data_IF_478386723200
#
_entry.id   IF_478386723200
#
_cell.length_a   1.000
_cell.length_b   1.000
_cell.length_c   1.000
_cell.angle_alpha   90.00
_cell.angle_beta   90.00
_cell.angle_gamma   90.00
#
_symmetry.space_group_name_H-M   'P 1'
#
loop_
_entity.id
_entity.type
_entity.pdbx_description
1 polymer ?
#
# COMPACT_ATOMS: atom_id res chain seq x y z
N UNK A 1 1.59 -0.73 21.67
CA UNK A 1 2.38 -1.36 21.01
C UNK A 1 3.16 0.25 20.30
N UNK A 2 4.64 0.06 20.06
CA UNK A 2 5.61 1.61 19.61
C UNK A 2 5.22 1.36 18.22
N UNK A 3 5.72 2.55 17.81
CA UNK A 3 5.28 3.11 16.59
C UNK A 3 6.30 2.21 15.59
N UNK A 4 7.44 2.14 15.99
CA UNK A 4 8.67 1.57 15.17
C UNK A 4 7.98 -0.09 15.04
N UNK A 5 7.82 -0.81 16.09
CA UNK A 5 7.08 -2.28 16.02
C UNK A 5 5.77 -2.33 14.55
N UNK A 6 5.28 -1.25 14.94
CA UNK A 6 4.22 -0.85 13.88
C UNK A 6 4.27 -0.83 12.74
N UNK A 7 5.03 -0.45 12.47
CA UNK A 7 5.63 0.24 10.88
C UNK A 7 6.53 -1.31 10.57
N UNK A 8 7.21 -2.00 11.45
CA UNK A 8 7.91 -2.91 11.30
C UNK A 8 6.99 -4.35 10.52
N UNK A 9 5.65 -4.82 11.57
CA UNK A 9 4.35 -5.12 11.08
C UNK A 9 4.28 -4.65 9.39
N UNK A 10 3.81 -3.44 9.59
CA UNK A 10 2.63 -2.97 8.37
C UNK A 10 4.02 -3.46 6.94
N UNK A 11 5.54 -2.94 7.38
CA UNK A 11 6.25 -3.42 5.97
C UNK A 11 6.72 -4.99 5.79
N UNK A 12 6.39 -5.59 6.87
CA UNK A 12 6.31 -7.34 6.64
C UNK A 12 4.87 -7.80 6.08
N UNK A 13 3.84 -7.15 6.09
CA UNK A 13 2.40 -7.59 5.46
C UNK A 13 2.59 -6.42 3.62
N UNK A 14 3.28 -6.08 3.95
CA UNK A 14 3.57 -5.36 2.40
C UNK A 14 3.73 -6.24 1.60
N UNK A 15 5.48 -6.40 2.55
CA UNK A 15 6.54 -7.31 1.37
C UNK A 15 5.49 -8.87 0.98
N UNK A 16 5.35 -9.52 1.95
CA UNK A 16 4.32 -10.27 1.50
C UNK A 16 2.97 -10.12 0.61
N UNK A 17 2.29 -9.11 0.22
CA UNK A 17 1.32 -8.93 -0.69
C UNK A 17 2.30 -8.61 -1.72
N UNK A 18 3.00 -8.02 -1.64
CA UNK A 18 4.25 -7.76 -3.16
C UNK A 18 4.82 -8.90 -3.59
N UNK A 19 5.00 -9.74 -3.03
CA UNK A 19 5.26 -11.39 -2.94
C UNK A 19 4.20 -12.50 -3.81
N UNK A 20 2.81 -12.34 -3.23
CA UNK A 20 1.67 -12.54 -4.05
C UNK A 20 1.04 -11.91 -5.18
N UNK A 21 1.41 -10.64 -5.24
CA UNK A 21 1.53 -10.36 -6.72
C UNK A 21 2.06 -10.59 -8.09
N UNK A 22 3.10 -11.50 -7.48
CA UNK A 22 3.85 -12.30 -8.45
C UNK A 22 2.60 -13.37 -8.96
N UNK A 23 1.84 -13.95 -8.22
CA UNK A 23 1.00 -14.69 -9.28
C UNK A 23 -0.09 -14.48 -9.75
N UNK A 24 -0.09 -13.06 -9.66
CA UNK A 24 -0.58 -12.50 -11.23
C UNK A 24 0.09 -11.74 -12.43
N UNK A 25 1.62 -11.75 -11.72
CA UNK A 25 2.69 -11.36 -13.21
C UNK A 25 2.17 -10.35 -12.79
N UNK A 26 2.57 -9.59 -11.85
CA UNK A 26 2.38 -8.27 -11.11
C UNK A 26 3.89 -7.66 -10.85
N UNK A 27 4.46 -7.10 -10.95
CA UNK A 27 6.35 -6.76 -10.00
C UNK A 27 5.72 -5.21 -9.77
N UNK A 28 5.59 -4.45 -8.83
CA UNK A 28 5.37 -3.05 -8.46
C UNK A 28 6.39 -2.67 -8.01
N UNK A 29 7.58 -2.44 -9.28
CA UNK A 29 8.74 -2.02 -9.50
C UNK A 29 8.73 -0.53 -8.81
N UNK A 30 7.80 0.12 -8.62
CA UNK A 30 8.41 1.41 -9.07
C UNK A 30 7.96 1.33 -6.81
N UNK A 31 7.36 1.05 -6.33
CA UNK A 31 6.90 0.59 -5.36
C UNK A 31 8.27 0.05 -4.23
N UNK A 32 8.78 -0.76 -5.17
CA UNK A 32 9.86 -1.82 -4.74
C UNK A 32 11.31 -0.73 -4.51
N UNK A 33 11.44 -0.02 -5.58
CA UNK A 33 12.73 0.56 -5.89
C UNK A 33 12.39 1.69 -4.50
N UNK A 34 11.19 2.70 -4.77
CA UNK A 34 11.07 3.45 -3.27
C UNK A 34 11.24 2.88 -1.83
N UNK A 35 10.59 1.26 -1.59
CA UNK A 35 10.77 0.86 -0.56
C UNK A 35 12.21 0.98 -0.28
N UNK A 36 13.48 0.28 -0.94
CA UNK A 36 14.53 0.15 -1.03
C UNK A 36 15.35 1.25 -0.71
N UNK A 37 15.15 2.61 -0.84
CA UNK A 37 15.20 4.03 -0.66
C UNK A 37 14.81 4.73 0.44
N UNK A 38 14.11 3.90 0.74
CA UNK A 38 13.31 5.45 1.81
C UNK A 38 12.49 4.62 2.97
N UNK A 39 12.59 2.95 2.64
CA UNK A 39 11.41 2.33 3.27
C UNK A 39 10.14 1.82 3.10
N UNK A 40 9.75 0.93 3.36
CA UNK A 40 8.54 0.67 2.73
C UNK A 40 7.09 1.90 3.25
N UNK A 41 7.19 2.03 4.21
CA UNK A 41 6.52 3.10 4.83
C UNK A 41 6.00 4.09 4.76
N UNK A 42 7.66 4.84 4.30
CA UNK A 42 7.41 5.93 3.53
C UNK A 42 7.79 6.24 2.07
N UNK A 43 7.37 5.38 1.72
CA UNK A 43 7.75 4.42 0.69
C UNK A 43 5.88 4.56 0.09
N UNK A 44 5.24 4.34 0.95
CA UNK A 44 3.69 3.86 0.79
C UNK A 44 2.48 5.41 1.24
N UNK A 45 3.61 6.33 1.94
CA UNK A 45 2.96 7.60 1.96
C UNK A 45 3.36 8.52 0.76
N UNK A 46 4.37 8.21 0.46
CA UNK A 46 4.43 8.92 -0.93
C UNK A 46 3.50 9.21 -2.42
N UNK A 47 3.50 7.05 -2.47
CA UNK A 47 2.45 6.93 -3.28
C UNK A 47 1.03 7.45 -3.27
N UNK A 48 0.50 6.99 -1.97
CA UNK A 48 -0.97 7.02 -1.70
C UNK A 48 -1.16 8.61 -1.73
N UNK A 49 -0.29 9.61 -1.32
CA UNK A 49 -0.55 11.12 -1.93
C UNK A 49 -0.31 11.45 -3.02
N UNK A 50 -0.03 10.76 -4.22
CA UNK A 50 0.06 11.09 -5.39
C UNK A 50 -1.35 10.94 -5.78
N UNK A 51 -2.12 12.31 -6.55
CA UNK A 51 -3.16 12.45 -6.89
C UNK A 51 -3.44 11.16 -7.76
N UNK A 52 -2.58 11.18 -8.68
CA UNK A 52 -3.49 10.06 -9.99
C UNK A 52 -2.62 8.41 -9.85
N UNK A 53 -3.89 7.84 -10.27
CA UNK A 53 -3.93 6.95 -9.74
C UNK A 53 -3.15 5.79 -10.41
N UNK A 54 -1.84 5.01 -9.56
CA UNK A 54 -1.12 4.23 -9.95
C UNK A 54 -0.88 3.17 -11.06
N UNK A 55 -0.65 3.29 -11.86
CA UNK A 55 -0.48 1.85 -12.85
C UNK A 55 -0.48 0.33 -11.99
N UNK A 56 0.30 0.29 -10.53
CA UNK A 56 -0.07 -0.69 -9.70
C UNK A 56 -1.45 -0.83 -9.41
N UNK A 57 -2.65 0.32 -8.62
CA UNK A 57 -3.51 0.11 -8.23
C UNK A 57 -4.60 -0.24 -9.68
N UNK A 58 -4.61 0.32 -10.58
CA UNK A 58 -5.05 0.02 -11.80
C UNK A 58 -5.31 -1.82 -11.87
N UNK A 59 -3.80 -1.93 -12.01
CA UNK A 59 -3.68 -3.91 -12.45
C UNK A 59 -4.01 -4.24 -11.13
N UNK A 60 -4.38 -4.34 -10.10
CA UNK A 60 -4.89 -4.97 -8.92
C UNK A 60 -6.22 -4.76 -9.36
N UNK A 61 -6.56 -3.63 -9.09
CA UNK A 61 -8.15 -4.02 -9.64
C UNK A 61 -8.64 -4.89 -10.73
N UNK A 62 -7.79 -4.56 -11.65
CA UNK A 62 -8.44 -5.58 -12.94
C UNK A 62 -8.02 -7.12 -12.73
N UNK A 63 -7.36 -7.47 -11.75
CA UNK A 63 -6.99 -8.57 -11.32
C UNK A 63 -7.99 -9.34 -10.30
N UNK A 64 -9.14 -8.38 -9.79
CA UNK A 64 -10.07 -8.68 -8.58
C UNK A 64 -8.72 -8.82 -7.24
N UNK A 65 -7.48 -8.38 -6.98
CA UNK A 65 -7.21 -8.47 -5.83
C UNK A 65 -6.32 -6.94 -5.57
N UNK A 66 -7.19 -6.26 -4.92
CA UNK A 66 -7.27 -4.95 -4.76
C UNK A 66 -6.71 -5.14 -3.39
N UNK A 67 -7.19 -6.40 -2.65
CA UNK A 67 -6.92 -6.70 -1.57
C UNK A 67 -5.19 -6.63 -0.83
N UNK A 68 -4.07 -6.45 -2.11
CA UNK A 68 -3.05 -6.14 -2.03
C UNK A 68 -2.43 -5.11 -1.91
N UNK A 69 -3.44 -4.35 -2.76
CA UNK A 69 -2.63 -2.69 -2.44
C UNK A 69 -2.02 -2.08 -1.52
N UNK A 70 -1.60 -1.42 -1.51
CA UNK A 70 -0.88 -0.46 -0.24
C UNK A 70 -2.35 0.27 0.62
N UNK A 71 -3.24 0.78 -0.46
CA UNK A 71 -4.31 1.40 0.00
C UNK A 71 -5.23 0.66 1.07
N UNK A 72 -5.63 -0.65 0.27
CA UNK A 72 -6.56 -1.92 1.21
C UNK A 72 -5.48 -2.41 2.68
N UNK A 73 -4.44 -2.24 2.54
CA UNK A 73 -3.07 -2.24 3.57
C UNK A 73 -3.37 -0.96 5.02
N UNK A 74 -3.10 0.20 4.02
CA UNK A 74 -2.86 1.19 4.98
C UNK A 74 -4.59 1.57 5.63
N UNK A 75 -5.57 1.00 4.93
CA UNK A 75 -7.16 1.48 5.92
C UNK A 75 -7.06 0.55 6.96
N UNK A 76 -6.59 -0.54 7.30
CA UNK A 76 -6.69 -1.08 8.70
C UNK A 76 -6.65 -0.85 9.47
N UNK A 77 -7.38 -0.95 10.70
CA UNK A 77 -7.39 -0.26 11.42
C UNK A 77 -6.52 -0.23 12.49
N UNK A 78 -5.47 -1.45 12.53
CA UNK A 78 -4.72 -1.47 13.34
C UNK A 78 -3.03 -0.79 12.75
N UNK A 79 -3.37 0.25 11.13
CA UNK A 79 -2.02 0.80 10.81
C UNK A 79 -2.48 2.27 10.45
N UNK A 80 -3.80 2.89 11.20
CA UNK A 80 -4.48 4.51 11.00
C UNK A 80 -3.10 4.96 11.59
N UNK A 81 -2.51 4.51 12.90
CA UNK A 81 -1.88 5.52 13.17
C UNK A 81 -0.30 5.93 12.03
N UNK A 82 -0.29 5.20 11.83
CA UNK A 82 0.58 5.63 10.25
C UNK A 82 0.73 6.29 9.02
N UNK A 83 -0.68 6.92 9.15
CA UNK A 83 -0.62 7.74 8.24
C UNK A 83 -1.93 8.48 8.45
N UNK A 84 -1.84 9.71 7.76
CA UNK A 84 -2.59 10.90 7.89
C UNK A 84 -4.16 10.83 7.91
N UNK A 85 -4.94 11.95 7.97
CA UNK A 85 -6.28 12.08 7.67
C UNK A 85 -6.46 11.95 6.51
N UNK A 86 -5.69 12.43 5.85
CA UNK A 86 -5.57 12.99 4.31
C UNK A 86 -5.01 12.15 3.48
N UNK A 87 -4.36 11.40 3.83
CA UNK A 87 -3.60 9.88 3.23
C UNK A 87 -4.72 8.79 3.19
N UNK A 88 -5.57 8.43 4.55
CA UNK A 88 -6.41 7.37 4.40
C UNK A 88 -7.64 7.69 3.60
N UNK A 89 -8.04 9.10 3.21
CA UNK A 89 -9.11 9.75 2.74
C UNK A 89 -8.83 9.26 1.29
N UNK A 90 -7.47 9.37 0.44
CA UNK A 90 -7.26 9.29 -0.60
C UNK A 90 -7.53 7.44 -0.54
N UNK A 91 -7.08 6.90 0.30
CA UNK A 91 -7.30 5.48 0.03
C UNK A 91 -8.63 5.04 0.03
N UNK A 92 -9.24 5.25 0.92
CA UNK A 92 -10.82 5.00 0.95
C UNK A 92 -11.23 5.39 -0.64
N UNK A 93 -11.05 6.78 -1.31
CA UNK A 93 -11.61 7.71 -1.94
C UNK A 93 -10.99 6.24 -3.12
N UNK A 94 -10.37 5.78 -3.43
CA UNK A 94 -9.92 4.50 -4.33
C UNK A 94 -10.47 3.48 -4.53
N UNK A 95 -10.54 2.78 -3.12
CA UNK A 95 -10.86 1.64 -3.37
C UNK A 95 -12.45 1.76 -3.04
N UNK A 96 -12.75 0.23 -3.82
CA UNK A 96 -13.82 -0.32 -4.48
C UNK A 96 -14.77 -0.17 -3.21
N UNK A 97 -16.27 0.58 -3.52
CA UNK A 97 -17.34 0.59 -2.43
C UNK A 97 -18.42 -0.34 -3.37
N UNK A 98 -18.34 -1.44 -2.23
CA UNK A 98 -19.46 -2.17 -2.20
C UNK A 98 -20.68 -1.63 -2.36
#
# INVERSE_FOLDING_TARGET
MSKELLIEEFERELKLNISKMGTINYTPTTLIRMGEEFGYHNASKRLISQRDETHGFTKLLLAERVDLSIEALAVKLKYWSLFTEQELSYCLERLPKE
#
